data_IF_323490066988
#
_entry.id   IF_323490066988
#
_cell.length_a   1.000
_cell.length_b   1.000
_cell.length_c   1.000
_cell.angle_alpha   90.00
_cell.angle_beta   90.00
_cell.angle_gamma   90.00
#
_symmetry.space_group_name_H-M   'P 1'
#
loop_
_entity.id
_entity.type
_entity.pdbx_description
1 polymer ?
#
# COMPACT_ATOMS: atom_id res chain seq x y z
N UNK A 1 36.62 -18.37 0.04
CA UNK A 1 36.80 -16.80 -0.23
C UNK A 1 35.42 -16.35 -0.08
N UNK A 2 34.84 -15.36 1.24
CA UNK A 2 34.23 -15.01 2.00
C UNK A 2 34.04 -13.10 1.57
N UNK A 3 33.32 -13.10 0.78
CA UNK A 3 32.94 -11.84 0.35
C UNK A 3 32.32 -10.80 2.11
N UNK A 4 32.95 -10.09 2.23
CA UNK A 4 31.98 -9.64 3.51
C UNK A 4 31.77 -8.16 3.47
N UNK A 5 31.18 -7.41 2.07
CA UNK A 5 30.10 -6.55 2.25
C UNK A 5 28.52 -6.94 2.48
N UNK A 6 27.91 -7.49 3.53
CA UNK A 6 26.99 -7.08 3.81
C UNK A 6 26.65 -5.74 4.92
N UNK A 7 26.14 -4.80 3.39
CA UNK A 7 25.97 -3.54 4.18
C UNK A 7 24.70 -3.87 5.19
N UNK A 8 25.00 -3.84 6.20
CA UNK A 8 24.23 -3.50 7.30
C UNK A 8 23.39 -2.03 7.57
N UNK A 9 21.89 -2.79 6.88
CA UNK A 9 20.80 -1.56 7.14
C UNK A 9 21.10 -0.55 8.02
N UNK A 10 21.52 0.52 7.75
CA UNK A 10 21.68 1.87 8.72
C UNK A 10 20.04 2.08 9.65
N UNK A 11 20.35 1.72 10.77
CA UNK A 11 19.33 1.46 11.42
C UNK A 11 18.87 3.41 11.10
N UNK A 12 17.98 3.54 10.82
CA UNK A 12 18.25 5.08 10.60
C UNK A 12 16.53 5.59 11.30
N UNK A 13 16.66 6.36 12.55
CA UNK A 13 16.37 6.97 13.09
C UNK A 13 14.53 7.14 12.89
N UNK A 14 14.81 7.32 11.75
CA UNK A 14 13.13 7.03 10.56
C UNK A 14 12.37 5.54 11.02
N UNK A 15 13.08 4.46 10.78
CA UNK A 15 12.84 3.46 11.02
C UNK A 15 11.83 2.67 12.33
N UNK A 16 12.89 4.06 13.19
CA UNK A 16 12.21 3.57 14.31
C UNK A 16 11.09 4.73 14.75
N UNK A 17 10.85 5.67 14.40
CA UNK A 17 9.63 6.80 14.43
C UNK A 17 8.88 6.18 13.34
N UNK A 18 9.06 5.43 12.51
CA UNK A 18 7.41 5.02 11.90
C UNK A 18 7.32 3.67 12.72
N UNK A 19 8.13 2.90 13.12
CA UNK A 19 7.34 1.60 13.97
C UNK A 19 7.19 2.26 15.34
N UNK A 20 7.75 3.37 15.56
CA UNK A 20 6.44 4.03 16.91
C UNK A 20 5.30 4.64 16.02
N UNK A 21 4.99 5.18 15.36
CA UNK A 21 3.84 5.54 14.78
C UNK A 21 2.91 4.64 14.54
N UNK A 22 3.57 3.18 14.15
CA UNK A 22 3.08 2.39 13.80
C UNK A 22 2.02 1.22 14.58
N UNK A 23 3.32 1.54 15.98
CA UNK A 23 3.07 0.79 16.92
C UNK A 23 2.03 1.06 17.88
N UNK A 24 2.31 3.20 18.26
CA UNK A 24 0.96 3.89 18.49
C UNK A 24 -0.72 3.45 18.05
N UNK A 25 -0.37 3.23 16.55
CA UNK A 25 -1.51 3.53 15.38
C UNK A 25 -2.04 2.57 16.17
N UNK A 26 -1.67 0.81 16.11
CA UNK A 26 -1.66 -0.48 16.09
C UNK A 26 -2.81 -0.35 17.60
N UNK A 27 -1.97 0.18 18.54
CA UNK A 27 -2.19 0.14 20.27
C UNK A 27 -3.69 1.12 20.48
N UNK A 28 -4.07 2.05 19.69
CA UNK A 28 -4.98 2.85 19.88
C UNK A 28 -5.85 2.36 19.13
N UNK A 29 -5.54 1.70 17.83
CA UNK A 29 -7.01 0.83 16.77
C UNK A 29 -7.69 0.16 17.08
N UNK A 30 -9.19 -0.32 16.84
CA UNK A 30 -9.71 -1.19 16.99
C UNK A 30 -9.42 -2.08 15.90
N UNK A 31 -9.73 -3.22 16.95
CA UNK A 31 -9.13 -4.84 15.99
C UNK A 31 -10.36 -5.78 16.24
N UNK A 32 -10.75 -6.16 14.90
CA UNK A 32 -11.78 -6.96 14.40
C UNK A 32 -10.65 -8.02 13.54
N UNK A 33 -11.75 -9.48 13.77
CA UNK A 33 -11.28 -10.83 13.11
C UNK A 33 -12.34 -11.22 11.93
N UNK A 34 -12.08 -11.49 10.75
CA UNK A 34 -12.70 -12.15 9.76
C UNK A 34 -12.38 -12.89 9.15
N UNK A 35 -13.19 -14.67 9.44
CA UNK A 35 -12.09 -15.89 8.92
C UNK A 35 -10.82 -15.93 9.40
N UNK A 36 -9.97 -15.46 10.27
CA UNK A 36 -8.95 -15.10 10.87
C UNK A 36 -7.67 -14.59 10.34
N UNK A 37 -8.32 -13.31 9.32
CA UNK A 37 -7.81 -12.13 8.77
C UNK A 37 -7.95 -11.54 10.39
N UNK A 38 -7.08 -10.29 10.48
CA UNK A 38 -6.81 -9.19 11.75
C UNK A 38 -7.09 -8.10 10.84
N UNK A 39 -8.43 -7.31 11.14
CA UNK A 39 -8.34 -5.82 10.44
C UNK A 39 -7.87 -5.02 12.02
N UNK A 40 -6.93 -4.03 11.22
CA UNK A 40 -6.64 -3.29 12.41
C UNK A 40 -7.05 -1.35 11.72
N UNK A 41 -8.29 -1.30 12.50
CA UNK A 41 -8.77 0.54 11.75
C UNK A 41 -9.45 0.90 13.21
N UNK A 42 -9.99 2.34 12.83
CA UNK A 42 -10.70 2.86 14.15
C UNK A 42 -12.19 3.12 13.49
N UNK A 43 -11.53 3.69 11.93
CA UNK A 43 -12.95 3.56 11.04
C UNK A 43 -13.32 2.86 10.09
N UNK A 44 -14.09 2.80 9.59
CA UNK A 44 -14.52 2.34 7.76
C UNK A 44 -14.49 0.49 7.92
N UNK A 45 -14.12 0.02 9.17
CA UNK A 45 -14.53 -1.35 9.55
C UNK A 45 -15.10 -2.31 9.04
N UNK A 46 -16.51 -1.92 9.11
CA UNK A 46 -17.72 -2.26 8.41
C UNK A 46 -17.50 -2.33 6.74
N UNK A 47 -16.93 -1.41 5.78
CA UNK A 47 -16.70 -1.03 4.83
C UNK A 47 -15.54 -2.41 3.85
N UNK A 48 -14.74 -2.91 5.09
CA UNK A 48 -13.85 -3.79 4.77
C UNK A 48 -14.52 -5.21 4.90
N UNK A 49 -15.33 -5.14 5.93
CA UNK A 49 -16.02 -6.02 6.37
C UNK A 49 -16.49 -6.77 5.38
N UNK A 50 -17.28 -5.65 4.46
CA UNK A 50 -18.47 -5.91 3.47
C UNK A 50 -17.13 -6.14 2.13
N UNK A 51 -16.43 -5.33 1.92
CA UNK A 51 -14.98 -6.12 1.20
C UNK A 51 -14.63 -7.30 0.59
N UNK A 52 -14.62 -7.59 2.16
CA UNK A 52 -13.97 -9.47 2.57
C UNK A 52 -14.97 -10.23 1.75
N UNK A 53 -16.17 -9.99 2.04
CA UNK A 53 -17.35 -10.81 1.77
C UNK A 53 -17.81 -10.66 0.64
N UNK A 54 -17.69 -9.56 -0.19
CA UNK A 54 -17.79 -9.60 -1.90
C UNK A 54 -16.69 -10.86 -2.23
N UNK A 55 -15.80 -10.19 -1.86
CA UNK A 55 -14.23 -11.17 -2.44
C UNK A 55 -14.54 -12.91 -2.39
N UNK A 56 -15.13 -12.95 -1.02
CA UNK A 56 -15.61 -14.21 -0.66
C UNK A 56 -16.37 -15.02 -1.71
N UNK A 57 -17.83 -14.15 -1.80
CA UNK A 57 -18.95 -14.32 -2.48
C UNK A 57 -18.72 -14.88 -4.06
N UNK A 58 -18.06 -13.68 -5.00
CA UNK A 58 -17.53 -13.55 -6.24
C UNK A 58 -15.97 -14.08 -6.25
N UNK A 59 -15.17 -14.72 -5.27
CA UNK A 59 -14.33 -15.27 -6.18
C UNK A 59 -13.56 -16.14 -4.85
N UNK A 60 -14.24 -17.35 -4.04
CA UNK A 60 -14.19 -18.07 -3.39
C UNK A 60 -12.53 -18.85 -3.09
N UNK A 61 -12.18 -18.81 -4.78
CA UNK A 61 -10.59 -19.23 -4.38
C UNK A 61 -9.79 -18.20 -4.26
N UNK A 62 -10.19 -17.19 -4.46
CA UNK A 62 -8.97 -15.97 -4.37
C UNK A 62 -9.62 -16.00 -2.83
N UNK A 63 -10.26 -15.79 -2.21
CA UNK A 63 -10.60 -15.26 -0.74
C UNK A 63 -9.92 -16.39 -0.14
N UNK A 64 -9.54 -17.82 0.09
CA UNK A 64 -8.92 -18.60 0.57
C UNK A 64 -7.63 -18.01 0.47
N UNK A 65 -6.72 -18.28 -0.89
CA UNK A 65 -5.56 -18.05 -1.13
C UNK A 65 -5.08 -16.51 -0.42
N UNK A 66 -6.27 -15.63 -0.51
CA UNK A 66 -5.84 -14.10 -0.03
C UNK A 66 -5.61 -14.17 1.64
N UNK A 67 -6.34 -15.46 2.65
CA UNK A 67 -6.16 -15.53 3.91
C UNK A 67 -4.74 -16.07 4.40
N UNK A 68 -4.21 -17.14 3.36
CA UNK A 68 -2.63 -17.78 3.50
C UNK A 68 -1.75 -16.49 2.63
N UNK A 69 -2.17 -15.51 2.15
CA UNK A 69 -0.85 -14.92 2.25
C UNK A 69 -0.87 -13.45 2.50
N UNK A 70 -1.98 -13.09 3.21
CA UNK A 70 -2.20 -11.43 3.73
C UNK A 70 -2.22 -12.08 5.52
N UNK A 71 -1.73 -11.57 6.30
CA UNK A 71 -1.94 -11.66 7.91
C UNK A 71 -2.73 -10.56 8.61
N UNK A 72 -2.94 -9.50 7.80
CA UNK A 72 -3.78 -8.41 8.28
C UNK A 72 -4.12 -7.33 7.66
N UNK A 73 -5.13 -6.57 7.24
CA UNK A 73 -5.86 -5.53 7.01
C UNK A 73 -5.50 -4.56 7.84
N UNK A 74 -4.73 -3.24 7.59
CA UNK A 74 -4.09 -2.20 8.31
C UNK A 74 -4.99 -0.38 7.77
N UNK A 75 -5.94 -0.22 8.50
CA UNK A 75 -5.98 1.26 8.05
C UNK A 75 -5.19 2.44 8.51
N UNK A 76 -4.55 3.07 7.86
CA UNK A 76 -3.28 4.31 7.92
C UNK A 76 -3.14 5.28 7.13
N UNK A 77 -2.70 6.26 7.52
CA UNK A 77 -2.31 6.96 6.56
C UNK A 77 -1.15 7.15 6.05
N UNK A 78 -1.27 6.95 4.24
CA UNK A 78 -0.36 6.79 3.47
C UNK A 78 0.23 8.36 2.55
N UNK A 79 1.36 8.27 1.87
CA UNK A 79 1.67 9.42 1.56
C UNK A 79 1.37 9.42 0.24
N UNK A 80 1.12 8.65 -0.72
CA UNK A 80 1.00 8.43 -2.28
C UNK A 80 0.57 7.72 -2.71
N UNK A 81 -0.12 6.64 -2.30
CA UNK A 81 -1.24 5.89 -2.46
C UNK A 81 -2.70 5.63 -1.80
N UNK A 82 -3.43 4.98 -2.11
CA UNK A 82 -4.89 4.61 -1.52
C UNK A 82 -4.41 3.18 -0.71
N UNK A 83 -3.69 2.60 -0.98
CA UNK A 83 -2.97 1.25 -0.36
C UNK A 83 -1.78 0.99 -0.81
N UNK A 84 -1.47 0.19 0.01
CA UNK A 84 0.19 -0.63 -0.17
C UNK A 84 0.24 -1.88 0.62
N UNK A 85 0.78 -3.08 -0.06
CA UNK A 85 1.72 -4.07 0.56
C UNK A 85 2.98 -4.00 1.08
N UNK A 86 2.62 -4.17 2.72
CA UNK A 86 3.94 -4.05 3.26
C UNK A 86 4.40 -5.66 3.64
N UNK A 87 5.38 -6.05 3.20
CA UNK A 87 5.79 -7.26 3.49
C UNK A 87 6.35 -7.53 4.95
N UNK A 88 7.36 -6.76 5.46
CA UNK A 88 7.07 -6.85 6.97
C UNK A 88 6.18 -7.28 7.93
N UNK A 89 5.31 -6.75 7.51
CA UNK A 89 4.23 -7.02 8.78
C UNK A 89 3.14 -8.02 8.04
N UNK A 90 3.37 -8.44 6.45
CA UNK A 90 2.39 -9.29 5.84
C UNK A 90 0.95 -8.34 6.08
N UNK A 91 1.08 -6.99 5.92
CA UNK A 91 -0.08 -6.29 5.95
C UNK A 91 -0.80 -5.85 4.39
N UNK A 92 -1.32 -5.60 4.14
CA UNK A 92 -2.62 -4.74 3.31
C UNK A 92 -2.57 -4.17 4.13
N UNK A 93 -2.18 -2.73 3.58
CA UNK A 93 -2.47 -1.10 4.37
C UNK A 93 -3.18 -0.50 3.27
N UNK A 94 -4.28 0.23 3.30
CA UNK A 94 -5.30 1.25 3.28
C UNK A 94 -5.66 2.74 3.57
N UNK A 95 -5.14 2.99 3.40
CA UNK A 95 -5.56 4.89 3.35
C UNK A 95 -6.55 5.15 4.08
N UNK A 96 -6.38 5.68 5.62
CA UNK A 96 -8.05 6.17 6.08
C UNK A 96 -8.54 7.12 5.07
N UNK A 97 -8.29 8.30 5.11
CA UNK A 97 -8.74 9.55 3.94
C UNK A 97 -9.59 8.72 3.09
N UNK A 98 -8.96 7.30 2.15
CA UNK A 98 -9.72 6.90 1.09
C UNK A 98 -10.90 6.36 2.07
N UNK A 99 -10.56 5.04 2.80
CA UNK A 99 -11.43 4.53 3.27
C UNK A 99 -12.66 4.94 3.99
N UNK A 100 -12.44 6.09 4.43
CA UNK A 100 -14.03 6.46 4.85
C UNK A 100 -14.45 7.71 4.44
N UNK A 101 -13.95 7.70 2.84
CA UNK A 101 -14.56 8.45 1.75
C UNK A 101 -16.22 7.81 1.51
N UNK A 102 -17.34 8.47 1.48
CA UNK A 102 -18.44 8.12 1.05
C UNK A 102 -18.23 7.65 -0.31
N UNK A 103 -17.53 8.28 -1.47
CA UNK A 103 -17.32 7.70 -2.66
C UNK A 103 -16.49 6.56 -2.83
N UNK A 104 -16.34 5.78 -1.58
CA UNK A 104 -15.41 4.73 -1.90
C UNK A 104 -16.20 3.56 -1.58
N UNK A 105 -16.62 2.64 -1.91
CA UNK A 105 -17.73 1.54 -1.88
C UNK A 105 -16.84 0.64 -1.53
N UNK A 106 -17.48 -0.67 -0.85
CA UNK A 106 -17.27 -1.74 -0.54
C UNK A 106 -16.30 -2.29 -2.34
N UNK A 107 -17.01 -2.39 -3.45
CA UNK A 107 -16.31 -3.24 -3.71
C UNK A 107 -14.76 -2.32 -4.88
N UNK A 108 -14.82 -1.08 -4.41
CA UNK A 108 -13.31 0.05 -5.12
C UNK A 108 -12.70 -0.83 -3.64
N UNK A 109 -13.38 -1.03 -2.52
CA UNK A 109 -11.99 -1.74 -1.34
C UNK A 109 -12.19 -3.19 -1.18
N UNK A 110 -12.26 -4.07 -1.97
CA UNK A 110 -12.42 -5.12 -2.49
C UNK A 110 -11.64 -5.64 -3.14
N UNK A 111 -11.36 -4.39 -4.43
CA UNK A 111 -11.33 -4.74 -6.23
C UNK A 111 -9.14 -4.09 -4.99
N UNK A 112 -9.03 -3.39 -4.55
CA UNK A 112 -8.37 -2.68 -3.67
C UNK A 112 -7.40 -4.00 -3.13
N UNK A 113 -7.84 -4.56 -2.26
CA UNK A 113 -7.75 -5.80 -1.29
C UNK A 113 -6.88 -7.07 -2.36
N UNK A 114 -7.65 -7.22 -3.77
CA UNK A 114 -7.01 -8.07 -4.39
C UNK A 114 -6.26 -7.61 -4.96
N UNK A 115 -5.70 -6.90 -4.95
CA UNK A 115 -4.37 -6.03 -5.82
C UNK A 115 -3.21 -5.82 -5.05
N UNK A 116 -3.59 -6.13 -3.44
CA UNK A 116 -2.44 -5.73 -2.71
C UNK A 116 -2.56 -7.51 -2.09
N UNK A 117 -2.86 -8.85 -2.09
CA UNK A 117 -2.82 -9.76 -2.28
C UNK A 117 -2.21 -10.25 -3.36
N UNK A 118 -2.44 -9.41 -4.52
CA UNK A 118 -1.75 -10.46 -5.07
C UNK A 118 -0.25 -9.98 -5.52
N UNK A 119 0.24 -8.60 -4.69
CA UNK A 119 1.75 -8.03 -4.26
C UNK A 119 2.35 -9.24 -3.20
N UNK A 120 0.96 -9.61 -2.14
CA UNK A 120 1.78 -10.30 -1.17
C UNK A 120 2.00 -12.09 -1.50
N UNK A 121 1.27 -12.51 -2.64
CA UNK A 121 1.56 -13.65 -3.88
C UNK A 121 2.32 -13.78 -4.16
N UNK A 122 2.89 -12.65 -5.34
CA UNK A 122 3.87 -12.62 -6.13
C UNK A 122 5.45 -12.60 -4.85
N UNK A 123 5.36 -11.84 -3.75
CA UNK A 123 6.54 -11.73 -3.16
C UNK A 123 6.40 -13.09 -2.13
N UNK A 124 5.46 -14.04 -1.66
CA UNK A 124 6.08 -15.17 -1.09
C UNK A 124 6.19 -16.73 -2.26
N UNK A 125 5.65 -16.00 -3.68
CA UNK A 125 6.41 -17.08 -4.71
C UNK A 125 7.90 -16.28 -4.82
N UNK A 126 8.65 -15.54 -4.11
CA UNK A 126 9.54 -14.69 -4.52
C UNK A 126 10.54 -14.64 -5.70
N UNK A 127 8.86 -12.93 -5.76
CA UNK A 127 8.98 -12.22 -7.06
C UNK A 127 8.91 -10.94 -6.02
N UNK A 128 9.94 -10.54 -6.20
CA UNK A 128 10.32 -9.20 -5.67
C UNK A 128 9.30 -8.02 -6.14
N UNK A 129 9.75 -6.65 -5.58
CA UNK A 129 9.33 -5.59 -6.34
C UNK A 129 10.31 -4.58 -6.45
N UNK A 130 11.66 -4.95 -6.55
CA UNK A 130 12.77 -4.34 -7.12
C UNK A 130 12.50 -3.67 -8.71
N UNK A 131 12.59 -2.42 -8.71
CA UNK A 131 12.93 -1.12 -10.01
C UNK A 131 12.36 -1.94 -11.50
N UNK A 132 13.59 -2.85 -11.48
CA UNK A 132 13.75 -3.20 -12.93
C UNK A 132 12.45 -4.89 -13.03
N UNK A 133 11.68 -4.93 -11.65
CA UNK A 133 10.61 -5.60 -12.26
C UNK A 133 8.97 -5.16 -11.52
N UNK A 134 8.87 -3.78 -11.32
CA UNK A 134 7.64 -3.06 -10.99
C UNK A 134 6.44 -3.17 -11.88
N UNK A 135 6.98 -2.40 -13.43
CA UNK A 135 6.09 -2.82 -14.34
C UNK A 135 5.18 -3.72 -14.59
N UNK A 136 6.27 -5.27 -14.44
CA UNK A 136 5.46 -6.23 -14.95
C UNK A 136 4.77 -6.76 -13.47
N UNK A 137 5.26 -6.38 -12.51
CA UNK A 137 3.99 -7.14 -11.11
C UNK A 137 3.05 -6.44 -11.38
N UNK A 138 3.12 -4.85 -11.62
CA UNK A 138 2.13 -3.96 -11.27
C UNK A 138 0.82 -4.16 -12.47
N UNK A 139 1.42 -4.50 -13.92
CA UNK A 139 0.67 -5.38 -14.46
C UNK A 139 0.03 -6.57 -14.28
N UNK A 140 0.60 -7.28 -13.43
CA UNK A 140 -0.06 -8.64 -12.93
C UNK A 140 -1.49 -8.05 -12.47
N UNK A 141 -0.88 -7.09 -10.75
CA UNK A 141 -1.59 -6.74 -10.02
C UNK A 141 -2.96 -5.93 -10.70
N UNK A 142 -2.82 -5.45 -11.63
CA UNK A 142 -3.82 -5.04 -12.60
C UNK A 142 -4.55 -5.58 -13.18
N UNK A 143 -4.21 -6.49 -13.83
CA UNK A 143 -4.67 -7.44 -14.78
C UNK A 143 -5.57 -9.06 -13.76
N UNK A 144 -4.97 -8.62 -12.65
CA UNK A 144 -5.85 -9.72 -11.33
C UNK A 144 -7.00 -8.84 -10.73
N UNK A 145 -6.49 -7.13 -10.56
CA UNK A 145 -8.39 -6.63 -10.26
C UNK A 145 -8.81 -6.18 -11.48
N UNK A 146 -8.79 -6.25 -12.74
CA UNK A 146 -9.54 -6.39 -13.93
C UNK A 146 -10.30 -7.13 -13.82
N UNK A 147 -9.96 -8.90 -13.43
CA UNK A 147 -10.30 -10.09 -14.03
C UNK A 147 -11.49 -10.29 -12.44
N UNK A 148 -10.91 -9.22 -10.92
CA UNK A 148 -12.18 -9.45 -10.19
C UNK A 148 -13.49 -8.70 -10.74
N UNK A 149 -12.69 -7.69 -11.00
CA UNK A 149 -14.35 -6.70 -11.09
C UNK A 149 -15.19 -7.03 -12.04
N UNK A 150 -14.59 -7.67 -13.44
CA UNK A 150 -15.73 -8.37 -13.69
C UNK A 150 -16.53 -9.63 -13.60
N UNK A 151 -16.20 -9.79 -12.33
CA UNK A 151 -16.95 -10.93 -11.45
C UNK A 151 -17.66 -10.30 -10.76
N UNK A 152 -18.21 -8.76 -10.18
CA UNK A 152 -18.83 -7.90 -9.56
C UNK A 152 -20.17 -7.34 -10.25
N UNK A 153 -21.48 -7.33 -9.30
CA UNK A 153 -22.70 -7.49 -9.94
C UNK A 153 -22.32 -5.29 -10.69
N UNK A 154 -21.54 -4.58 -9.85
CA UNK A 154 -21.09 -3.29 -9.86
C UNK A 154 -19.77 -2.48 -9.70
N UNK A 155 -19.05 -3.68 -10.33
CA UNK A 155 -17.88 -3.88 -10.51
C UNK A 155 -17.10 -2.81 -11.76
N UNK A 156 -18.49 -2.31 -12.48
CA UNK A 156 -17.54 -1.64 -13.76
C UNK A 156 -16.73 -0.06 -13.49
N UNK A 157 -17.00 0.34 -12.92
CA UNK A 157 -16.24 1.78 -12.53
C UNK A 157 -14.61 1.14 -12.15
N UNK A 158 -14.83 0.42 -11.13
CA UNK A 158 -12.67 -0.12 -10.88
C UNK A 158 -12.13 -0.78 -11.75
N UNK A 159 -13.13 -1.89 -12.43
CA UNK A 159 -12.41 -2.43 -13.75
C UNK A 159 -11.68 -1.25 -14.89
N UNK A 160 -12.62 -0.45 -14.97
CA UNK A 160 -12.00 0.72 -15.90
C UNK A 160 -11.25 1.34 -15.52
N UNK A 161 -11.08 1.82 -14.71
CA UNK A 161 -9.94 2.55 -13.78
C UNK A 161 -8.88 1.82 -13.82
N UNK A 162 -8.90 0.31 -13.77
CA UNK A 162 -7.56 -0.60 -13.90
C UNK A 162 -6.85 -0.47 -15.05
N UNK A 163 -8.15 -0.82 -15.83
CA UNK A 163 -7.78 -1.03 -17.66
C UNK A 163 -7.38 0.81 -18.07
N UNK A 164 -7.60 1.81 -17.35
CA UNK A 164 -6.88 3.20 -17.88
C UNK A 164 -5.60 3.00 -16.78
N UNK A 165 -5.73 2.59 -16.19
CA UNK A 165 -3.99 2.64 -15.42
C UNK A 165 -3.10 1.56 -16.10
N UNK A 166 -3.85 0.39 -16.43
CA UNK A 166 -2.77 -0.54 -17.21
C UNK A 166 -2.51 -0.14 -18.50
N UNK A 167 -3.18 0.72 -19.19
CA UNK A 167 -2.81 1.29 -20.78
C UNK A 167 -1.77 2.64 -19.93
N UNK A 168 -2.02 3.44 -19.19
CA UNK A 168 -0.89 4.59 -19.23
C UNK A 168 0.10 4.28 -18.77
N UNK A 169 0.28 3.01 -17.75
CA UNK A 169 1.45 2.78 -17.29
C UNK A 169 1.91 3.57 -16.39
N UNK A 170 1.60 3.86 -15.18
CA UNK A 170 2.42 5.26 -14.88
C UNK A 170 4.21 4.88 -14.90
N UNK A 171 5.03 5.75 -14.35
CA UNK A 171 6.16 5.81 -13.85
C UNK A 171 6.40 5.48 -13.23
N UNK A 172 7.15 3.91 -12.90
CA UNK A 172 7.21 2.90 -11.33
C UNK A 172 8.86 3.49 -11.04
N UNK A 173 9.70 4.04 -11.75
CA UNK A 173 11.17 4.24 -11.17
C UNK A 173 10.85 4.55 -9.30
N UNK A 174 12.69 4.56 -9.07
CA UNK A 174 13.05 4.87 -7.71
C UNK A 174 12.20 6.44 -7.60
N UNK A 175 13.15 7.13 -8.35
CA UNK A 175 12.85 8.91 -8.42
C UNK A 175 11.21 8.49 -8.88
N UNK A 176 10.42 8.46 -9.56
CA UNK A 176 8.90 9.24 -9.65
C UNK A 176 8.29 8.70 -8.15
N UNK A 177 8.45 7.26 -8.01
CA UNK A 177 7.85 7.03 -6.89
C UNK A 177 8.35 7.99 -5.02
N UNK A 178 9.56 7.89 -5.10
CA UNK A 178 10.05 8.99 -4.22
C UNK A 178 9.63 10.46 -4.49
N UNK A 179 9.50 11.00 -5.42
CA UNK A 179 8.72 11.91 -6.06
C UNK A 179 7.40 12.04 -5.52
N UNK A 180 6.32 10.96 -5.82
CA UNK A 180 5.22 11.00 -5.47
C UNK A 180 4.76 11.11 -3.80
N UNK A 181 5.90 10.35 -3.40
CA UNK A 181 5.62 10.23 -2.11
C UNK A 181 6.53 11.31 -1.14
N UNK A 182 7.30 12.33 -1.50
CA UNK A 182 7.87 13.37 -0.84
C UNK A 182 6.42 14.51 -1.05
N UNK A 183 5.30 14.47 -2.35
CA UNK A 183 3.86 15.16 -2.69
C UNK A 183 3.40 15.25 -1.66
N UNK A 184 2.54 14.17 -1.54
CA UNK A 184 1.43 14.14 -0.37
C UNK A 184 2.04 13.86 0.67
N UNK A 185 3.21 13.43 1.04
CA UNK A 185 3.98 13.16 2.59
C UNK A 185 2.79 14.73 3.24
N UNK A 186 3.57 15.61 2.74
CA UNK A 186 2.79 17.40 3.32
C UNK A 186 1.57 17.07 3.92
N UNK A 187 0.93 16.50 2.72
CA UNK A 187 -0.67 16.46 3.32
C UNK A 187 -0.92 15.35 4.09
N UNK A 188 -0.33 14.46 3.99
CA UNK A 188 -0.23 12.84 5.17
C UNK A 188 -0.14 13.55 6.42
N UNK A 189 0.99 14.40 6.67
CA UNK A 189 1.08 14.48 8.10
C UNK A 189 0.35 15.98 8.52
N UNK A 190 0.09 16.74 8.17
CA UNK A 190 -1.39 17.52 8.07
C UNK A 190 -2.89 16.96 8.54
N UNK A 191 -2.58 15.86 7.51
CA UNK A 191 -3.97 15.00 8.53
C UNK A 191 -4.12 14.44 10.00
N UNK A 192 -2.65 14.08 9.99
CA UNK A 192 -2.48 13.71 11.33
C UNK A 192 -2.23 14.57 12.23
N UNK A 193 -2.60 15.81 12.13
CA UNK A 193 -2.71 17.07 12.99
C UNK A 193 -0.75 17.65 13.35
N UNK A 194 -0.16 17.10 12.67
CA UNK A 194 0.94 17.46 13.02
C UNK A 194 1.47 18.86 12.87
N UNK A 195 1.83 19.83 14.05
CA UNK A 195 2.67 21.01 14.07
C UNK A 195 2.91 21.36 12.60
N UNK A 196 2.36 22.44 11.82
CA UNK A 196 3.01 23.15 10.34
C UNK A 196 4.22 23.08 10.26
N UNK A 197 5.32 24.09 11.62
CA UNK A 197 6.45 24.00 11.46
C UNK A 197 7.19 22.50 10.82
N UNK A 198 6.60 21.74 11.99
CA UNK A 198 7.49 20.75 11.78
C UNK A 198 7.32 19.67 10.86
N UNK A 199 5.96 19.69 10.01
CA UNK A 199 5.70 19.59 8.97
C UNK A 199 7.02 19.99 7.91
N UNK A 200 6.90 21.43 7.46
CA UNK A 200 7.62 22.03 6.79
C UNK A 200 9.32 21.73 7.06
N UNK A 201 9.74 21.72 8.01
CA UNK A 201 10.89 20.62 8.49
C UNK A 201 11.31 19.74 7.81
N UNK A 202 10.30 18.68 8.42
CA UNK A 202 10.18 17.13 7.52
C UNK A 202 10.27 17.30 6.17
N UNK A 203 9.17 17.80 5.42
CA UNK A 203 9.14 17.96 4.20
C UNK A 203 10.57 18.45 3.65
N UNK A 204 11.22 19.93 3.81
CA UNK A 204 12.48 20.27 3.79
C UNK A 204 13.39 19.12 3.61
N UNK A 205 13.68 18.42 4.66
CA UNK A 205 14.61 17.32 5.07
C UNK A 205 14.63 16.84 4.08
N UNK A 206 13.56 15.90 3.50
CA UNK A 206 12.92 15.14 2.78
C UNK A 206 13.55 15.14 1.64
N UNK A 207 13.34 16.18 0.82
CA UNK A 207 13.68 16.81 -0.32
C UNK A 207 14.68 17.51 -0.91
N UNK A 208 15.75 17.76 0.17
CA UNK A 208 16.78 17.88 0.60
C UNK A 208 17.58 16.47 0.35
N UNK A 209 17.57 15.19 1.27
CA UNK A 209 18.00 14.26 1.15
C UNK A 209 17.39 13.30 -0.35
N UNK A 210 16.56 13.46 -0.81
CA UNK A 210 15.95 13.28 -2.18
C UNK A 210 16.44 13.84 -3.32
N UNK A 211 17.12 15.11 -3.47
CA UNK A 211 17.74 15.95 -4.29
C UNK A 211 19.37 14.99 -4.64
N UNK A 212 19.84 14.69 -2.98
CA UNK A 212 21.42 14.25 -2.92
C UNK A 212 21.62 13.12 -3.46
N UNK A 213 20.73 11.72 -3.23
CA UNK A 213 20.61 10.95 -3.65
C UNK A 213 20.75 10.70 -5.15
N UNK A 214 19.47 11.23 -5.66
CA UNK A 214 19.50 11.31 -7.41
C UNK A 214 20.78 12.35 -7.81
N UNK A 215 21.04 13.41 -7.24
CA UNK A 215 22.32 14.49 -8.04
C UNK A 215 23.43 13.43 -7.98
N UNK A 216 23.61 12.61 -7.25
CA UNK A 216 24.95 11.47 -6.85
C UNK A 216 24.97 10.45 -8.02
N UNK A 217 23.73 9.88 -8.85
CA UNK A 217 24.06 8.88 -9.86
C UNK A 217 24.44 9.58 -11.06
N UNK A 218 25.19 9.08 -11.39
CA UNK A 218 26.06 9.85 -13.38
C UNK A 218 25.29 9.25 -13.67
N UNK A 219 25.14 10.13 -14.71
CA UNK A 219 24.03 9.91 -16.39
C UNK A 219 25.42 8.77 -17.11
N UNK A 220 25.23 7.50 -16.97
CA UNK A 220 25.17 7.11 -17.96
C UNK A 220 24.22 6.55 -19.12
#
# INVERSE_FOLDING_TARGET
>A
MRDPEAIEPERSIRAVVGRLARWAAVKLSGTRTVDGLLIISDKGTDKIVEALQLIRDFDPVRYRRLLGDVRQVFVTTLPASVAQWANSSKACELDERHIISEETTPELVASIIVHEATHARLMRCGIGYQEALRDRVEQVCLRREIAFAARLPTGKGRGQQAEATLEAMPDFSDKAMSERNLSGLRDALLYLNMPTRLVHLTVSYQRWKHRRRFSRQPMN
#
